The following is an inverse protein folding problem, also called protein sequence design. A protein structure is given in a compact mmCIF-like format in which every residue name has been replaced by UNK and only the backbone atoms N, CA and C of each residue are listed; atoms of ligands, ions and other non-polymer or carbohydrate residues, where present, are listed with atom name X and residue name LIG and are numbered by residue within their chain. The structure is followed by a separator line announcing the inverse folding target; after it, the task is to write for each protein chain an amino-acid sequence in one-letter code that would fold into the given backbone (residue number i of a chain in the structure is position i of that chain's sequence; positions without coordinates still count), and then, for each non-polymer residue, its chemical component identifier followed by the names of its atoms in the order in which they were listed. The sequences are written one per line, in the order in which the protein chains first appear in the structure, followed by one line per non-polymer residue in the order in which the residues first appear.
data_IF_680342271867
#
_entry.id   IF_680342271867
#
_cell.length_a   1.000
_cell.length_b   1.000
_cell.length_c   1.000
_cell.angle_alpha   90.00
_cell.angle_beta   90.00
_cell.angle_gamma   90.00
#
_symmetry.space_group_name_H-M   'P 1'
#
loop_
_entity.id
_entity.type
_entity.pdbx_description
1 polymer ?
#
# COMPACT_ATOMS: atom_id res chain seq x y z
N UNK A 1 17.89 -1.40 -18.47
CA UNK A 1 16.24 -1.75 -18.09
C UNK A 1 16.49 -2.75 -17.34
N UNK A 2 15.78 -2.96 -16.57
CA UNK A 2 15.16 -4.03 -15.50
C UNK A 2 14.38 -5.10 -16.07
N UNK A 3 15.20 -6.32 -16.18
CA UNK A 3 14.60 -7.41 -16.83
C UNK A 3 13.33 -8.16 -15.86
N UNK A 4 12.42 -8.88 -16.46
CA UNK A 4 11.39 -9.20 -16.05
C UNK A 4 11.36 -9.83 -14.74
N UNK A 5 12.67 -10.85 -14.36
CA UNK A 5 12.84 -11.42 -13.70
C UNK A 5 13.33 -10.69 -12.04
N UNK A 6 14.06 -9.60 -12.22
CA UNK A 6 14.15 -8.56 -11.39
C UNK A 6 12.96 -7.90 -10.90
N UNK A 7 11.64 -7.73 -11.40
CA UNK A 7 10.52 -6.79 -11.39
C UNK A 7 9.84 -8.24 -10.56
N UNK A 8 9.87 -9.14 -11.38
CA UNK A 8 9.07 -10.04 -10.10
C UNK A 8 9.40 -10.36 -8.80
N UNK A 9 11.05 -10.46 -8.75
CA UNK A 9 11.80 -10.83 -7.58
C UNK A 9 11.70 -9.96 -6.82
N UNK A 10 11.65 -8.72 -7.13
CA UNK A 10 11.52 -7.35 -6.22
C UNK A 10 10.08 -7.21 -6.04
N UNK A 11 8.96 -7.95 -6.51
CA UNK A 11 7.49 -7.85 -5.93
C UNK A 11 7.60 -9.14 -4.94
N UNK A 12 8.13 -10.18 -5.39
CA UNK A 12 7.59 -10.80 -3.92
C UNK A 12 8.95 -10.91 -3.26
N UNK A 13 9.85 -9.96 -3.05
CA UNK A 13 10.76 -9.67 -1.77
C UNK A 13 10.00 -8.89 -1.01
N UNK A 14 9.51 -7.74 -1.98
CA UNK A 14 9.12 -6.81 -1.17
C UNK A 14 7.61 -7.36 -0.13
N UNK A 15 6.53 -8.11 -1.05
CA UNK A 15 5.47 -8.94 -0.06
C UNK A 15 6.00 -9.77 0.99
N UNK A 16 6.98 -10.64 0.61
CA UNK A 16 7.08 -11.61 1.87
C UNK A 16 7.78 -10.71 2.50
N UNK A 17 8.47 -10.14 2.87
CA UNK A 17 9.26 -9.50 4.08
C UNK A 17 8.81 -8.21 4.86
N UNK A 18 8.09 -7.52 4.04
CA UNK A 18 6.82 -6.71 4.27
C UNK A 18 5.58 -7.48 5.49
N UNK A 19 5.57 -8.25 4.55
CA UNK A 19 4.67 -9.86 6.10
C UNK A 19 5.27 -9.75 7.09
N UNK A 20 6.29 -10.98 6.71
CA UNK A 20 7.01 -11.22 7.83
C UNK A 20 7.32 -9.90 8.86
N UNK A 21 7.38 -8.90 8.23
CA UNK A 21 8.03 -7.58 9.57
C UNK A 21 6.55 -7.52 10.18
N UNK A 22 5.91 -7.14 9.58
CA UNK A 22 4.08 -6.79 10.22
C UNK A 22 3.43 -7.76 10.68
N UNK A 23 3.73 -8.71 10.28
CA UNK A 23 3.59 -9.95 11.44
C UNK A 23 4.20 -9.96 12.76
N UNK A 24 5.49 -9.96 12.70
CA UNK A 24 6.50 -9.72 13.54
C UNK A 24 6.03 -8.18 14.62
N UNK A 25 5.88 -7.31 14.17
CA UNK A 25 5.50 -6.00 15.21
C UNK A 25 3.95 -6.22 15.56
N UNK A 26 3.03 -6.85 14.93
CA UNK A 26 1.64 -7.04 15.22
C UNK A 26 1.77 -8.16 16.62
N UNK A 27 2.03 -9.41 16.61
CA UNK A 27 2.82 -10.41 17.58
C UNK A 27 3.38 -9.40 18.87
N UNK A 28 3.93 -8.80 18.71
CA UNK A 28 4.39 -7.91 20.08
C UNK A 28 3.53 -7.51 20.44
N UNK A 29 2.34 -6.57 20.08
CA UNK A 29 0.95 -6.36 20.82
C UNK A 29 -0.08 -7.30 20.86
N UNK A 30 0.30 -8.63 21.26
CA UNK A 30 -0.34 -9.79 21.46
C UNK A 30 -1.33 -10.21 20.86
N UNK A 31 -1.03 -9.71 19.04
CA UNK A 31 -1.88 -10.69 18.08
C UNK A 31 -1.88 -11.50 18.20
N UNK A 32 -2.78 -12.97 17.53
CA UNK A 32 -2.34 -13.74 17.04
C UNK A 32 -1.92 -13.98 15.76
N UNK A 33 -0.59 -14.91 15.41
CA UNK A 33 -0.12 -13.89 14.08
C UNK A 33 -0.66 -15.15 13.02
N UNK A 34 -1.68 -16.24 13.23
CA UNK A 34 -2.26 -16.57 11.80
C UNK A 34 -3.80 -15.44 11.46
N UNK A 35 -4.09 -14.48 12.74
CA UNK A 35 -4.75 -13.56 12.33
C UNK A 35 -4.49 -12.45 11.95
N UNK A 36 -3.29 -11.86 12.48
CA UNK A 36 -2.40 -11.08 11.75
C UNK A 36 -2.10 -10.99 10.41
N UNK A 37 -1.31 -12.23 10.11
CA UNK A 37 -1.21 -12.36 8.79
C UNK A 37 -2.63 -12.77 7.57
N UNK A 38 -3.93 -13.38 8.09
CA UNK A 38 -4.73 -13.10 7.55
C UNK A 38 -5.34 -11.77 6.95
N UNK A 39 -5.54 -11.16 8.18
CA UNK A 39 -5.47 -9.34 8.43
C UNK A 39 -4.91 -9.04 7.43
N UNK A 40 -3.50 -9.04 7.24
CA UNK A 40 -2.29 -8.02 6.38
C UNK A 40 -2.86 -8.88 4.79
N UNK A 41 -3.36 -10.42 4.42
CA UNK A 41 -3.51 -10.75 3.16
C UNK A 41 -4.87 -10.11 2.40
N UNK A 42 -5.74 -9.83 3.73
CA UNK A 42 -7.22 -9.43 2.87
C UNK A 42 -7.00 -8.05 2.82
N UNK A 43 -6.61 -7.19 3.43
CA UNK A 43 -5.69 -5.71 3.69
C UNK A 43 -4.96 -5.77 2.02
N UNK A 44 -4.36 -6.24 1.99
CA UNK A 44 -3.39 -6.19 0.71
C UNK A 44 -4.07 -6.68 -0.72
N UNK A 45 -4.97 -7.53 -0.37
CA UNK A 45 -6.10 -7.46 -1.52
C UNK A 45 -7.24 -7.07 -1.75
N UNK A 46 -7.49 -6.01 -0.75
CA UNK A 46 -8.53 -5.03 -0.96
C UNK A 46 -7.89 -3.53 -1.23
N UNK A 47 -6.92 -3.74 -0.77
CA UNK A 47 -5.70 -2.02 -1.16
C UNK A 47 -5.50 -2.11 -2.64
N UNK A 48 -5.04 -3.44 -3.17
CA UNK A 48 -5.01 -3.90 -5.10
C UNK A 48 -5.62 -2.85 -5.59
N UNK A 49 -7.24 -4.11 -5.55
CA UNK A 49 -8.62 -3.67 -5.70
C UNK A 49 -8.91 -2.11 -5.89
N UNK A 50 -8.52 -1.49 -4.58
CA UNK A 50 -8.84 -0.01 -4.66
C UNK A 50 -8.15 0.87 -5.30
N UNK A 51 -6.87 0.75 -5.10
CA UNK A 51 -5.92 1.45 -6.11
C UNK A 51 -6.25 1.37 -7.47
N UNK A 52 -6.92 -0.01 -8.29
CA UNK A 52 -7.24 0.03 -9.37
C UNK A 52 -8.36 1.18 -9.97
N UNK A 53 -9.33 0.89 -8.98
CA UNK A 53 -10.91 1.24 -8.89
C UNK A 53 -10.78 2.77 -9.03
N UNK A 54 -9.70 3.67 -8.02
CA UNK A 54 -9.52 4.56 -7.78
C UNK A 54 -9.08 5.44 -8.27
N UNK A 55 -7.98 5.10 -9.42
CA UNK A 55 -7.59 5.38 -10.54
C UNK A 55 -7.94 5.77 -11.42
N UNK A 56 -9.02 4.92 -11.87
CA UNK A 56 -10.50 4.35 -12.67
C UNK A 56 -11.06 5.36 -12.65
N UNK A 57 -11.59 6.01 -11.44
CA UNK A 57 -12.91 6.61 -11.26
C UNK A 57 -11.76 8.08 -11.64
N UNK A 58 -10.71 8.36 -10.71
CA UNK A 58 -9.90 9.78 -10.53
C UNK A 58 -9.97 10.08 -12.28
N UNK A 59 -9.11 8.78 -13.40
CA UNK A 59 -8.84 9.47 -14.60
C UNK A 59 -10.33 9.84 -15.25
N UNK A 60 -11.48 8.77 -15.14
CA UNK A 60 -12.63 9.01 -15.97
C UNK A 60 -13.24 10.71 -15.22
N UNK A 61 -13.14 11.10 -13.89
CA UNK A 61 -13.22 12.20 -13.10
C UNK A 61 -12.61 13.28 -14.00
N UNK A 62 -11.38 13.36 -14.30
CA UNK A 62 -10.14 14.41 -15.30
C UNK A 62 -10.60 14.34 -16.56
N UNK A 63 -11.14 13.05 -17.35
CA UNK A 63 -11.38 13.16 -18.48
C UNK A 63 -12.73 14.31 -19.15
N UNK A 64 -13.85 13.65 -17.83
CA UNK A 64 -15.11 14.25 -17.63
C UNK A 64 -14.77 16.00 -17.46
N UNK A 65 -13.92 16.35 -16.79
CA UNK A 65 -13.80 17.62 -16.29
C UNK A 65 -13.00 18.94 -17.08
N UNK A 66 -11.84 18.30 -17.75
CA UNK A 66 -10.91 19.30 -17.67
C UNK A 66 -10.28 18.22 -18.90
N UNK A 67 -11.21 17.04 -19.63
CA UNK A 67 -11.07 17.12 -21.22
C UNK A 67 -9.77 15.92 -21.59
N UNK A 68 -8.83 16.65 -20.15
CA UNK A 68 -7.03 15.25 -20.60
C UNK A 68 -6.97 14.79 -19.38
N UNK A 69 -6.13 13.57 -19.34
CA UNK A 69 -5.92 12.95 -17.91
C UNK A 69 -4.42 13.86 -17.42
N UNK A 70 -3.91 14.43 -17.97
CA UNK A 70 -3.23 15.21 -17.50
C UNK A 70 -2.94 15.89 -16.11
N UNK A 71 -2.28 15.16 -15.13
CA UNK A 71 -2.50 15.74 -13.28
C UNK A 71 -1.22 16.64 -13.45
N UNK A 72 -1.45 17.88 -13.24
CA UNK A 72 -0.85 18.78 -12.51
C UNK A 72 -0.22 18.77 -11.14
N UNK A 73 1.04 19.43 -10.54
CA UNK A 73 1.37 18.84 -9.19
C UNK A 73 0.38 19.01 -8.19
N UNK A 74 -0.33 19.97 -8.18
CA UNK A 74 -1.46 20.15 -7.38
C UNK A 74 -2.57 19.31 -7.41
N UNK A 75 -3.05 18.73 -8.67
CA UNK A 75 -3.79 17.69 -8.72
C UNK A 75 -3.24 16.21 -8.15
N UNK A 76 -2.08 15.80 -8.38
CA UNK A 76 -1.37 14.72 -7.78
C UNK A 76 -0.98 14.73 -6.58
N UNK A 77 -0.94 15.94 -5.54
CA UNK A 77 -1.45 15.89 -3.90
C UNK A 77 -2.50 15.58 -3.65
N UNK A 78 -3.53 16.53 -4.18
CA UNK A 78 -5.14 16.00 -3.86
C UNK A 78 -5.24 14.56 -4.37
N UNK A 79 -4.77 14.33 -5.13
CA UNK A 79 -4.94 12.59 -5.79
C UNK A 79 -4.95 11.66 -4.85
N UNK A 80 -3.29 12.64 -4.25
CA UNK A 80 -2.82 10.51 -3.31
C UNK A 80 -3.49 10.78 -1.87
N UNK A 81 -3.74 12.25 -1.45
CA UNK A 81 -4.03 12.61 -0.02
C UNK A 81 -5.72 12.21 0.07
N UNK A 82 -6.23 11.96 -1.27
CA UNK A 82 -7.74 11.62 -1.47
C UNK A 82 -7.99 10.01 -1.83
N UNK A 83 -6.93 9.15 -2.51
CA UNK A 83 -6.66 8.36 -2.32
C UNK A 83 -6.54 7.40 -1.04
N UNK A 84 -5.74 7.85 0.14
CA UNK A 84 -5.12 7.50 1.22
C UNK A 84 -6.05 7.43 2.20
N UNK A 85 -6.81 8.40 2.29
CA UNK A 85 -8.39 8.40 3.25
C UNK A 85 -9.13 7.90 2.78
N UNK A 86 -9.29 7.96 1.29
CA UNK A 86 -10.52 6.59 0.69
C UNK A 86 -10.16 5.05 0.95
N UNK A 87 -8.92 4.78 0.95
CA UNK A 87 -8.50 3.72 1.47
C UNK A 87 -8.57 3.41 2.78
N UNK A 88 -8.09 4.44 3.71
CA UNK A 88 -8.48 4.26 5.15
C UNK A 88 -10.20 4.18 5.31
N UNK A 89 -10.80 4.36 5.39
CA UNK A 89 -12.52 4.30 4.84
C UNK A 89 -12.46 2.97 4.78
N UNK A 90 -12.33 2.33 3.73
CA UNK A 90 -12.28 1.06 3.15
C UNK A 90 -11.80 0.37 4.28
N UNK A 91 -10.52 0.11 4.01
CA UNK A 91 -9.78 -0.73 5.42
C UNK A 91 -10.21 -0.89 6.50
N UNK A 92 -10.30 0.26 7.55
CA UNK A 92 -10.64 0.18 8.80
C UNK A 92 -11.31 -0.09 9.25
N UNK A 93 -12.38 -0.23 8.57
CA UNK A 93 -14.27 -1.20 8.84
C UNK A 93 -13.75 -2.74 8.76
N UNK A 94 -13.32 -2.86 8.03
CA UNK A 94 -12.40 -4.66 7.80
C UNK A 94 -11.42 -5.28 8.57
N UNK A 95 -10.36 -4.22 8.71
CA UNK A 95 -9.17 -4.13 10.03
C UNK A 95 -10.09 -4.74 11.27
N UNK A 96 -10.90 -3.49 11.54
CA UNK A 96 -11.67 -3.62 12.56
C UNK A 96 -12.47 -4.84 13.07
N UNK A 97 -13.22 -5.43 12.16
CA UNK A 97 -14.04 -6.62 12.30
C UNK A 97 -12.66 -7.82 12.38
N UNK A 98 -11.94 -7.74 11.74
CA UNK A 98 -11.04 -9.02 11.47
C UNK A 98 -10.04 -9.38 12.74
N UNK A 99 -10.15 -7.96 13.69
CA UNK A 99 -8.83 -7.65 14.94
C UNK A 99 -9.94 -7.74 15.72
N UNK A 100 -10.97 -7.63 15.80
CA UNK A 100 -12.43 -7.69 16.92
C UNK A 100 -11.46 -6.15 18.00
N UNK A 101 -11.52 -5.20 17.50
CA UNK A 101 -11.05 -3.51 17.58
C UNK A 101 -12.34 -2.95 17.14
N UNK A 102 -12.62 -1.73 18.34
CA UNK A 102 -13.47 -0.60 17.67
C UNK A 102 -13.19 0.28 16.99
N UNK A 103 -14.02 0.96 15.80
CA UNK A 103 -13.29 1.45 15.23
C UNK A 103 -12.30 2.64 15.10
N UNK A 104 -12.02 2.99 16.28
CA UNK A 104 -10.62 4.18 16.88
C UNK A 104 -9.68 3.42 16.78
N UNK A 105 -9.65 2.11 17.62
CA UNK A 105 -8.23 1.25 17.56
C UNK A 105 -7.72 0.94 16.51
N UNK A 106 -8.89 0.48 15.55
CA UNK A 106 -8.81 -0.07 14.20
C UNK A 106 -8.23 1.13 13.10
N UNK A 107 -8.78 2.01 13.27
CA UNK A 107 -8.03 3.26 12.92
C UNK A 107 -6.79 3.71 13.00
N UNK A 108 -6.43 3.42 14.24
CA UNK A 108 -4.79 3.97 14.76
C UNK A 108 -4.14 2.44 13.92
N UNK A 109 -4.61 1.40 14.46
CA UNK A 109 -3.54 0.34 13.56
C UNK A 109 -3.74 0.59 12.19
N UNK A 110 -4.55 0.71 11.48
CA UNK A 110 -4.90 1.39 10.13
C UNK A 110 -3.46 2.20 9.48
N UNK A 111 -3.72 3.49 9.90
CA UNK A 111 -2.64 4.24 9.78
C UNK A 111 -1.29 3.94 10.22
N UNK A 112 -0.89 3.10 11.68
CA UNK A 112 0.25 2.63 11.63
C UNK A 112 0.83 1.82 11.00
N UNK A 113 -0.08 0.73 10.26
CA UNK A 113 0.18 -0.30 9.22
C UNK A 113 0.77 0.85 7.87
N UNK A 114 -0.14 2.09 7.83
CA UNK A 114 0.04 2.79 5.99
C UNK A 114 1.09 3.60 6.35
N UNK A 115 1.74 4.22 7.72
CA UNK A 115 2.98 4.46 7.72
C UNK A 115 3.85 3.64 7.97
N UNK A 116 3.85 2.67 8.45
CA UNK A 116 5.18 1.27 8.34
C UNK A 116 5.50 0.75 7.06
N UNK A 117 4.54 0.66 6.22
CA UNK A 117 4.28 0.17 4.58
C UNK A 117 4.75 1.70 3.54
N UNK A 118 4.72 2.73 4.54
CA UNK A 118 5.56 4.25 3.62
C UNK A 118 6.97 4.17 3.88
N UNK A 119 7.76 4.04 4.86
CA UNK A 119 8.86 3.99 5.19
C UNK A 119 9.63 2.47 4.79
N UNK A 120 9.16 1.58 5.35
CA UNK A 120 9.29 0.20 4.57
C UNK A 120 9.49 0.03 2.89
N UNK A 121 8.66 0.36 2.31
CA UNK A 121 8.89 0.95 0.76
C UNK A 121 9.62 1.47 0.70
N UNK A 122 10.09 2.72 1.40
CA UNK A 122 11.44 3.32 0.69
C UNK A 122 12.41 3.30 0.64
N UNK A 123 12.52 2.62 1.92
CA UNK A 123 14.15 1.59 2.88
C UNK A 123 13.48 0.70 1.59
N UNK A 124 13.18 -0.61 1.31
CA UNK A 124 13.56 -1.68 0.47
C UNK A 124 13.63 -1.15 -1.18
N UNK A 125 12.98 -0.28 -1.77
CA UNK A 125 12.95 0.46 -2.79
C UNK A 125 15.10 0.76 -2.84
N UNK A 126 14.98 1.76 -1.81
CA UNK A 126 16.48 2.19 -2.00
C UNK A 126 17.96 0.93 -1.75
N UNK A 127 17.50 -0.06 -0.98
CA UNK A 127 18.34 -0.70 -0.73
C UNK A 127 18.50 -1.48 -2.21
N UNK A 128 16.86 -2.12 -2.68
CA UNK A 128 17.04 -2.91 -3.68
C UNK A 128 17.84 -2.20 -5.17
N UNK A 129 17.76 -0.76 -5.35
CA UNK A 129 18.31 0.24 -6.17
C UNK A 129 19.92 0.25 -6.23
N UNK A 130 20.09 0.07 -4.77
CA UNK A 130 21.78 -0.04 -4.10
C UNK A 130 22.27 -1.50 -5.05
N UNK A 131 21.48 -2.77 -4.82
CA UNK A 131 22.15 -4.35 -4.91
C UNK A 131 21.78 -4.23 -6.61
N UNK A 132 21.12 -3.54 -7.35
CA UNK A 132 20.51 -4.46 -8.54
C UNK A 132 20.10 -2.57 -9.25
N UNK A 133 21.37 -2.09 -9.59
CA UNK A 133 21.41 -0.49 -10.14
C UNK A 133 20.74 -0.71 -11.53
N UNK A 134 19.86 0.06 -11.66
CA UNK A 134 19.38 -0.02 -13.01
C UNK A 134 20.59 0.46 -13.73
N UNK A 135 20.46 -0.77 -15.06
CA UNK A 135 21.32 0.07 -16.26
C UNK A 135 21.16 1.07 -16.98
N UNK A 136 21.62 1.62 -17.08
CA UNK A 136 21.80 3.00 -18.43
C UNK A 136 21.74 2.26 -19.46
N UNK A 137 20.71 2.71 -20.35
CA UNK A 137 20.76 3.01 -21.56
C UNK A 137 21.81 3.99 -21.46
N UNK A 138 23.29 3.44 -22.44
CA UNK A 138 23.95 4.58 -23.40
C UNK A 138 23.73 4.52 -24.41
#
# INVERSE_FOLDING_TARGET
MRTRAQRIGHAIGFEVIGLILIVGVLSQFGFDQSHSGMMAIVVTIVATFWNYAYNVLFDNYLKRKYGSIHKTQKMRLVHTVLFEAGLLVVTTPIVAVMMDLNLWDAFLLDVGMALFYLVYAYIYNWIFDKLFPPQIAI
#
